data_IF_925628518768
#
_entry.id   IF_925628518768
#
_cell.length_a   1.000
_cell.length_b   1.000
_cell.length_c   1.000
_cell.angle_alpha   90.00
_cell.angle_beta   90.00
_cell.angle_gamma   90.00
#
_symmetry.space_group_name_H-M   'P 1'
#
loop_
_entity.id
_entity.type
_entity.pdbx_description
1 polymer ?
#
# COMPACT_ATOMS: atom_id res chain seq x y z
N UNK A 1 11.13 15.68 39.87
CA UNK A 1 10.77 16.30 38.75
C UNK A 1 9.33 15.37 38.58
N UNK A 2 8.18 16.53 38.58
CA UNK A 2 6.44 15.38 38.67
C UNK A 2 6.38 15.40 37.20
N UNK A 3 5.94 13.89 37.58
CA UNK A 3 4.86 12.98 36.77
C UNK A 3 3.97 13.45 36.00
N UNK A 4 3.43 14.45 36.61
CA UNK A 4 1.77 15.09 36.18
C UNK A 4 2.60 16.21 35.09
N UNK A 5 3.68 16.25 34.57
CA UNK A 5 3.96 17.19 33.74
C UNK A 5 4.09 16.31 32.46
N UNK A 6 4.27 14.80 32.53
CA UNK A 6 4.88 13.66 31.53
C UNK A 6 3.50 13.71 31.44
N UNK A 7 2.42 13.41 31.34
CA UNK A 7 1.10 12.78 30.95
C UNK A 7 0.26 13.77 30.58
N UNK A 8 0.42 15.26 30.49
CA UNK A 8 -0.54 16.32 30.28
C UNK A 8 0.82 16.61 28.50
N UNK A 9 1.91 16.33 28.75
CA UNK A 9 2.08 16.40 27.36
C UNK A 9 1.87 15.12 26.42
N UNK A 10 1.99 14.02 27.04
CA UNK A 10 1.43 12.79 26.27
C UNK A 10 0.09 13.15 25.74
N UNK A 11 -0.79 13.51 26.44
CA UNK A 11 -2.26 13.51 26.47
C UNK A 11 -2.21 14.57 25.04
N UNK A 12 -1.35 15.64 24.59
CA UNK A 12 -1.50 16.79 23.77
C UNK A 12 -1.12 16.22 22.67
N UNK A 13 -0.05 15.37 22.64
CA UNK A 13 0.07 14.26 21.16
C UNK A 13 -1.15 13.87 20.69
N UNK A 14 -2.12 13.63 21.15
CA UNK A 14 -3.12 12.59 20.97
C UNK A 14 -4.21 13.45 20.00
N UNK A 15 -3.69 14.87 19.97
CA UNK A 15 -4.93 15.69 19.02
C UNK A 15 -4.78 15.68 17.87
N UNK A 16 -3.39 15.01 17.02
CA UNK A 16 -4.30 14.63 15.63
C UNK A 16 -5.18 13.53 15.19
N UNK A 17 -6.42 13.92 14.79
CA UNK A 17 -7.57 12.92 14.41
C UNK A 17 -6.97 12.09 13.89
N UNK A 18 -6.62 11.08 14.47
CA UNK A 18 -5.97 9.70 13.73
C UNK A 18 -7.49 9.28 13.10
N UNK A 19 -7.44 9.71 11.96
CA UNK A 19 -8.12 8.71 10.73
C UNK A 19 -8.30 7.14 10.91
N UNK A 20 -9.40 6.37 11.46
CA UNK A 20 -9.22 5.06 12.01
C UNK A 20 -8.96 4.15 10.90
N UNK A 21 -8.76 4.86 10.01
CA UNK A 21 -8.58 3.67 8.92
C UNK A 21 -7.64 4.12 7.70
N UNK A 22 -6.53 3.50 7.42
CA UNK A 22 -5.80 3.62 6.44
C UNK A 22 -5.97 2.73 5.19
N UNK A 23 -5.47 3.30 4.28
CA UNK A 23 -5.02 2.35 2.60
C UNK A 23 -3.74 1.91 2.76
N UNK A 24 -3.39 1.04 1.97
CA UNK A 24 -2.00 0.43 1.19
C UNK A 24 -1.98 -0.16 0.16
N UNK A 25 -0.77 -0.43 -0.34
CA UNK A 25 -0.23 -1.42 -1.74
C UNK A 25 0.93 -1.61 -1.71
N UNK A 26 1.31 -2.86 -2.34
CA UNK A 26 2.44 -3.31 -3.04
C UNK A 26 3.05 -2.87 -3.49
N UNK A 27 2.53 -1.66 -4.48
CA UNK A 27 2.91 -0.47 -4.94
C UNK A 27 3.97 0.41 -4.53
N UNK A 28 5.26 0.88 -4.47
CA UNK A 28 6.18 1.51 -3.81
C UNK A 28 5.67 3.50 -4.36
N UNK A 29 4.51 3.55 -5.05
CA UNK A 29 4.80 4.92 -5.66
C UNK A 29 3.23 5.25 -4.84
N UNK A 30 3.05 5.72 -4.04
CA UNK A 30 1.60 6.46 -3.68
C UNK A 30 0.68 7.55 -4.81
N UNK A 31 1.39 7.05 -5.68
CA UNK A 31 0.52 7.73 -6.67
C UNK A 31 -0.34 6.78 -8.20
N UNK A 32 0.13 5.55 -7.63
CA UNK A 32 -0.36 4.69 -8.57
C UNK A 32 -1.42 3.19 -7.85
N UNK A 33 -2.57 3.36 -7.19
CA UNK A 33 -3.52 3.13 -7.49
C UNK A 33 -4.15 2.75 -9.17
N UNK A 34 -3.91 1.45 -9.44
CA UNK A 34 -4.42 1.27 -10.72
C UNK A 34 -5.07 0.38 -10.85
N UNK A 35 -6.07 0.15 -12.10
CA UNK A 35 -7.02 -0.81 -12.13
C UNK A 35 -6.78 -2.50 -12.19
N UNK A 36 -5.39 -2.48 -11.62
CA UNK A 36 -4.64 -4.34 -11.64
C UNK A 36 -4.31 -4.17 -10.06
N UNK A 37 -3.97 -3.13 -9.10
CA UNK A 37 -3.35 -2.79 -8.28
C UNK A 37 -4.15 -3.43 -6.90
N UNK A 38 -3.79 -4.48 -6.17
CA UNK A 38 -4.54 -4.60 -4.98
C UNK A 38 -4.52 -3.23 -3.80
N UNK A 39 -5.56 -2.87 -3.31
CA UNK A 39 -5.69 -2.05 -2.05
C UNK A 39 -5.80 -2.67 -0.57
N UNK A 40 -4.97 -2.88 -0.07
CA UNK A 40 -5.38 -3.32 1.28
C UNK A 40 -6.18 -2.25 1.95
N UNK A 41 -7.14 -2.41 2.80
CA UNK A 41 -7.66 -1.50 3.51
C UNK A 41 -7.77 -1.80 4.91
N UNK A 42 -7.40 -1.28 6.02
CA UNK A 42 -7.33 -1.70 7.00
C UNK A 42 -8.13 -0.27 8.21
N UNK A 43 -8.94 -1.20 8.94
CA UNK A 43 -10.13 -0.22 10.10
C UNK A 43 -9.46 -0.17 11.56
N UNK A 44 -8.71 0.27 11.99
CA UNK A 44 -8.21 0.72 13.40
C UNK A 44 -8.98 0.91 14.17
N UNK A 45 -10.04 0.46 14.66
CA UNK A 45 -11.77 0.84 15.67
C UNK A 45 -11.96 -0.52 15.98
N UNK A 46 -12.94 -0.15 16.83
CA UNK A 46 -13.76 -1.81 17.73
C UNK A 46 -15.07 -1.30 16.79
N UNK A 47 -15.85 0.07 16.20
CA UNK A 47 -16.80 0.12 15.75
C UNK A 47 -17.48 -0.27 14.36
N UNK A 48 -16.58 -0.81 13.71
CA UNK A 48 -16.44 -1.31 12.18
C UNK A 48 -17.31 -1.97 11.74
N UNK A 49 -18.71 -2.25 10.95
CA UNK A 49 -19.44 -2.91 10.34
C UNK A 49 -19.26 -3.33 9.00
N UNK A 50 -18.91 -2.18 7.97
CA UNK A 50 -18.99 -2.59 6.32
C UNK A 50 -18.22 -1.56 5.81
N UNK A 51 -17.66 -1.73 4.40
CA UNK A 51 -16.89 -1.15 3.69
C UNK A 51 -17.84 -0.41 2.36
N UNK A 52 -18.30 0.80 2.63
CA UNK A 52 -18.85 1.80 1.54
C UNK A 52 -18.05 2.10 0.57
N UNK A 53 -18.22 0.98 -0.57
CA UNK A 53 -17.57 1.27 -1.77
C UNK A 53 -18.30 1.38 -3.28
N UNK A 54 -17.90 1.99 -4.32
CA UNK A 54 -18.48 1.96 -5.49
C UNK A 54 -18.75 0.64 -5.96
N UNK A 55 -19.82 0.60 -6.94
CA UNK A 55 -19.89 -0.46 -7.52
C UNK A 55 -18.88 -1.00 -9.08
N UNK A 56 -18.16 0.22 -9.50
CA UNK A 56 -16.87 -0.45 -9.73
C UNK A 56 -15.79 -0.72 -9.92
N UNK A 57 -16.13 -1.28 -8.27
CA UNK A 57 -15.03 -1.71 -7.34
C UNK A 57 -15.31 -3.07 -6.59
N UNK A 58 -14.42 -3.79 -6.29
CA UNK A 58 -14.85 -5.44 -5.43
C UNK A 58 -13.87 -5.16 -4.45
N UNK A 59 -14.92 -5.68 -3.33
CA UNK A 59 -13.86 -5.82 -1.97
C UNK A 59 -14.28 -7.50 -1.53
N UNK A 60 -13.25 -8.00 -1.67
CA UNK A 60 -13.29 -9.43 -0.76
C UNK A 60 -14.15 -9.78 0.20
N UNK A 61 -14.34 -8.96 1.06
CA UNK A 61 -14.90 -9.36 2.08
C UNK A 61 -14.99 -7.81 2.77
N UNK A 62 -16.09 -7.36 2.86
CA UNK A 62 -17.14 -5.72 3.24
C UNK A 62 -17.26 -6.04 4.35
N UNK A 63 -17.59 -7.06 5.54
CA UNK A 63 -17.49 -6.49 6.69
C UNK A 63 -16.51 -7.12 7.86
N UNK A 64 -15.26 -7.23 7.31
CA UNK A 64 -14.00 -7.48 7.48
C UNK A 64 -13.02 -6.23 7.91
N UNK A 65 -12.61 -5.73 8.71
CA UNK A 65 -11.96 -4.73 8.98
C UNK A 65 -10.98 -4.35 8.54
N UNK A 66 -10.11 -5.50 8.01
CA UNK A 66 -9.25 -5.65 7.17
C UNK A 66 -9.52 -6.16 5.65
N UNK A 67 -9.12 -5.52 4.35
CA UNK A 67 -9.84 -6.59 3.03
C UNK A 67 -9.09 -5.82 2.35
N UNK A 68 -9.01 -6.35 1.23
CA UNK A 68 -8.47 -6.15 -0.40
C UNK A 68 -10.03 -5.54 -0.88
N UNK A 69 -9.65 -4.14 -1.82
CA UNK A 69 -10.16 -4.08 -2.94
C UNK A 69 -9.70 -3.77 -4.15
N UNK A 70 -10.01 -4.40 -4.70
CA UNK A 70 -9.76 -3.76 -6.33
C UNK A 70 -10.62 -3.06 -7.36
N UNK A 71 -10.41 -2.00 -7.83
CA UNK A 71 -11.34 -1.19 -8.73
C UNK A 71 -11.05 -1.29 -10.14
N UNK A 72 -12.09 -1.69 -10.90
CA UNK A 72 -11.84 -2.22 -12.72
C UNK A 72 -11.90 -0.99 -13.31
N UNK A 73 -12.52 0.01 -12.96
CA UNK A 73 -12.72 1.15 -14.05
C UNK A 73 -11.75 2.60 -13.34
N UNK A 74 -10.55 3.13 -14.22
CA UNK A 74 -9.83 4.27 -13.93
C UNK A 74 -11.03 5.21 -13.22
N UNK A 75 -10.51 6.38 -12.12
CA UNK A 75 -11.33 7.52 -12.07
C UNK A 75 -11.24 7.49 -10.66
N UNK A 76 -12.03 8.64 -9.85
CA UNK A 76 -11.72 9.11 -8.51
C UNK A 76 -12.82 8.07 -7.84
N UNK A 77 -12.42 7.27 -6.79
CA UNK A 77 -13.66 6.52 -6.26
C UNK A 77 -13.59 6.87 -4.85
N UNK A 78 -14.62 7.05 -4.44
CA UNK A 78 -15.16 7.46 -3.07
C UNK A 78 -15.17 6.13 -1.75
N UNK A 79 -14.54 5.61 -0.75
CA UNK A 79 -14.55 5.05 -0.12
C UNK A 79 -14.61 5.32 1.60
N UNK A 80 -14.95 4.57 2.66
CA UNK A 80 -15.43 5.01 3.84
C UNK A 80 -16.05 3.80 4.40
N UNK A 81 -15.51 3.70 5.77
CA UNK A 81 -15.89 2.47 6.91
C UNK A 81 -17.18 3.07 7.05
N UNK A 82 -18.08 2.22 7.02
CA UNK A 82 -19.56 2.34 8.13
C UNK A 82 -19.11 1.85 9.26
N UNK A 83 -19.46 2.69 10.05
CA UNK A 83 -19.29 2.20 11.98
C UNK A 83 -20.56 2.57 12.30
N UNK A 84 -20.99 1.56 13.94
CA UNK A 84 -21.97 1.80 14.36
C UNK A 84 -21.59 3.19 15.82
N UNK A 85 -22.31 4.16 15.42
CA UNK A 85 -22.47 5.05 16.26
C UNK A 85 -22.94 6.45 15.62
N UNK A 86 -22.86 7.73 16.42
CA UNK A 86 -23.10 9.37 15.60
C UNK A 86 -21.88 9.28 14.87
N UNK A 87 -20.12 9.09 15.33
CA UNK A 87 -19.42 9.60 14.45
C UNK A 87 -18.94 9.21 12.90
N UNK A 88 -19.04 9.70 12.09
CA UNK A 88 -19.12 9.45 10.84
C UNK A 88 -17.52 9.02 10.47
N UNK A 89 -16.93 8.25 10.30
CA UNK A 89 -15.22 8.44 9.97
C UNK A 89 -15.57 9.19 8.39
N UNK A 90 -13.77 9.73 8.55
CA UNK A 90 -13.58 10.43 6.88
C UNK A 90 -13.97 9.61 5.81
N UNK A 91 -14.52 10.08 4.54
CA UNK A 91 -14.23 9.12 3.60
C UNK A 91 -13.21 9.75 2.96
N UNK A 92 -12.80 8.76 2.05
CA UNK A 92 -11.34 9.27 1.11
C UNK A 92 -11.52 9.04 0.31
N UNK A 93 -10.90 9.40 -0.94
CA UNK A 93 -11.22 10.19 -2.70
C UNK A 93 -10.19 9.00 -2.85
N UNK A 94 -9.79 7.91 -3.32
CA UNK A 94 -8.94 7.08 -4.32
C UNK A 94 -9.03 7.72 -5.51
N UNK A 95 -8.15 8.24 -6.41
CA UNK A 95 -7.46 8.50 -7.56
C UNK A 95 -6.78 6.66 -8.20
N UNK A 96 -7.40 5.84 -9.21
CA UNK A 96 -7.43 4.90 -9.56
C UNK A 96 -7.36 5.38 -11.64
N UNK A 97 -5.54 4.59 -11.86
CA UNK A 97 -5.52 5.04 -13.25
C UNK A 97 -5.74 3.63 -13.97
N UNK A 98 -5.68 4.16 -15.26
CA UNK A 98 -5.68 2.95 -16.03
C UNK A 98 -4.04 2.50 -16.25
N UNK A 99 -4.40 1.52 -15.83
CA UNK A 99 -2.76 0.57 -16.39
C UNK A 99 -2.55 -0.43 -16.99
N UNK A 100 -2.10 -0.38 -18.24
CA UNK A 100 -1.48 -1.34 -19.32
C UNK A 100 -0.12 -2.31 -18.54
N UNK A 101 0.42 -1.52 -17.44
CA UNK A 101 1.81 -2.31 -17.12
C UNK A 101 1.41 -2.59 -15.73
N UNK A 102 1.98 -3.51 -15.62
CA UNK A 102 1.67 -4.72 -13.79
C UNK A 102 3.13 -3.78 -13.47
N UNK A 103 4.79 -4.07 -13.98
CA UNK A 103 5.59 -4.09 -14.08
C UNK A 103 7.04 -2.88 -13.44
N UNK A 104 7.24 -3.54 -11.96
CA UNK A 104 8.10 -2.31 -11.72
C UNK A 104 9.81 -2.82 -11.98
N UNK A 105 10.41 -1.82 -11.83
CA UNK A 105 12.33 -2.12 -12.28
C UNK A 105 12.34 -2.28 -10.19
N UNK A 106 13.62 -3.04 -10.32
CA UNK A 106 13.95 -3.06 -9.38
C UNK A 106 15.72 -3.48 -9.65
N UNK A 107 16.12 -2.34 -9.11
CA UNK A 107 18.10 -2.54 -9.31
C UNK A 107 18.80 -2.91 -7.34
N UNK A 108 19.56 -3.34 -7.91
CA UNK A 108 20.36 -3.38 -6.57
C UNK A 108 22.11 -2.73 -7.41
N UNK A 109 22.57 -2.51 -6.28
CA UNK A 109 24.06 -1.62 -6.71
C UNK A 109 25.15 -2.30 -5.71
N UNK A 110 26.50 -2.99 -6.37
CA UNK A 110 27.38 -3.26 -5.56
C UNK A 110 28.64 -2.28 -5.52
N UNK A 111 28.95 -1.56 -4.88
CA UNK A 111 30.21 -0.56 -5.15
C UNK A 111 31.64 -0.99 -4.64
N UNK A 112 32.72 -1.35 -5.09
CA UNK A 112 33.74 -1.92 -5.10
C UNK A 112 34.79 -0.82 -5.10
N UNK A 113 34.72 -0.64 -3.52
CA UNK A 113 35.65 1.35 -3.68
C UNK A 113 37.21 0.90 -4.26
N UNK A 114 37.92 -0.10 -3.60
CA UNK A 114 39.15 -0.63 -4.21
C UNK A 114 39.35 -0.30 -5.62
N UNK A 115 38.78 -0.38 -6.65
CA UNK A 115 38.61 -0.40 -7.82
C UNK A 115 38.11 0.52 -8.20
N UNK A 116 37.30 1.33 -7.67
CA UNK A 116 36.36 2.58 -7.80
C UNK A 116 35.06 2.32 -9.21
N UNK A 117 34.51 0.67 -9.00
CA UNK A 117 33.85 0.17 -9.60
C UNK A 117 32.12 0.09 -9.42
N UNK A 118 31.51 0.08 -9.84
CA UNK A 118 30.10 -0.42 -9.73
C UNK A 118 29.58 -0.88 -10.37
N UNK A 119 28.77 -2.23 -10.02
CA UNK A 119 28.01 -3.15 -10.28
C UNK A 119 26.55 -3.05 -10.32
N UNK A 120 25.63 -2.59 -11.09
CA UNK A 120 23.89 -2.31 -11.25
C UNK A 120 23.51 -3.69 -11.26
N UNK A 121 22.71 -4.50 -10.85
CA UNK A 121 21.87 -5.49 -11.03
C UNK A 121 20.71 -4.74 -10.96
N UNK A 122 20.02 -4.94 -12.17
CA UNK A 122 18.41 -4.64 -12.83
C UNK A 122 17.55 -5.69 -13.46
N UNK A 123 16.52 -6.16 -12.63
CA UNK A 123 15.37 -6.79 -12.63
C UNK A 123 14.06 -6.41 -12.98
N UNK A 124 13.04 -7.15 -13.49
CA UNK A 124 11.55 -6.69 -13.61
C UNK A 124 10.71 -7.46 -13.08
N UNK A 125 10.09 -6.78 -11.88
CA UNK A 125 9.23 -7.53 -10.90
C UNK A 125 7.71 -7.11 -11.05
N UNK A 126 6.62 -7.91 -10.68
CA UNK A 126 5.28 -7.71 -10.42
C UNK A 126 5.10 -7.89 -9.14
N UNK A 127 4.67 -6.49 -8.44
CA UNK A 127 4.69 -5.94 -7.14
C UNK A 127 3.34 -6.86 -6.58
N UNK A 128 2.81 -7.30 -7.48
CA UNK A 128 1.61 -7.93 -7.15
C UNK A 128 1.52 -9.42 -6.71
N UNK A 129 2.66 -9.79 -6.87
CA UNK A 129 3.37 -11.38 -7.50
C UNK A 129 5.16 -11.71 -6.50
N UNK A 130 5.49 -10.85 -6.38
CA UNK A 130 6.92 -10.47 -5.65
C UNK A 130 6.82 -11.12 -4.72
N UNK A 131 8.40 -11.30 -4.75
CA UNK A 131 8.84 -12.12 -3.18
C UNK A 131 8.70 -10.97 -1.84
N UNK A 132 8.62 -10.93 -1.35
CA UNK A 132 8.44 -9.97 0.14
C UNK A 132 9.55 -9.18 0.24
N UNK A 133 11.14 -9.87 -0.20
CA UNK A 133 12.29 -9.23 -0.02
C UNK A 133 12.17 -8.19 -0.92
N UNK A 134 11.66 -8.41 -2.73
CA UNK A 134 11.54 -7.55 -3.79
C UNK A 134 10.89 -6.20 -3.76
N UNK A 135 9.25 -6.86 -2.67
CA UNK A 135 8.98 -5.74 -2.91
C UNK A 135 9.42 -4.32 -1.11
N UNK A 136 10.21 -4.99 -0.22
CA UNK A 136 11.05 -4.61 0.93
C UNK A 136 12.17 -3.55 0.40
N UNK A 137 12.59 -3.81 -0.75
CA UNK A 137 14.13 -3.56 -1.56
C UNK A 137 15.02 -4.05 -0.91
N UNK A 138 15.50 -5.14 -0.15
CA UNK A 138 16.21 -6.30 0.63
C UNK A 138 16.52 -7.41 -0.40
N UNK A 139 16.11 -7.26 -1.22
CA UNK A 139 16.42 -8.71 -2.41
C UNK A 139 17.58 -8.35 -2.90
N UNK A 140 18.97 -9.39 -2.53
CA UNK A 140 20.19 -9.49 -2.84
C UNK A 140 20.24 -10.17 -4.76
N UNK A 141 18.85 -11.29 -4.62
CA UNK A 141 18.41 -11.16 -6.24
C UNK A 141 17.10 -11.49 -6.52
N UNK A 142 16.98 -11.83 -7.91
CA UNK A 142 15.66 -11.83 -8.47
C UNK A 142 15.02 -12.56 -7.66
N UNK A 143 13.68 -13.36 -7.41
CA UNK A 143 12.82 -14.24 -7.55
C UNK A 143 12.70 -14.61 -8.52
N UNK A 144 12.07 -16.25 -8.81
CA UNK A 144 11.97 -17.07 -9.95
C UNK A 144 10.91 -16.60 -10.84
N UNK A 145 9.94 -15.64 -10.28
CA UNK A 145 8.86 -15.14 -11.03
C UNK A 145 10.04 -14.09 -11.65
N UNK A 146 10.49 -13.50 -10.70
CA UNK A 146 10.79 -11.77 -11.32
C UNK A 146 12.22 -12.19 -12.64
N UNK A 147 13.07 -13.12 -12.54
CA UNK A 147 13.75 -13.57 -13.54
C UNK A 147 12.81 -14.45 -14.99
N UNK A 148 11.71 -14.74 -14.72
CA UNK A 148 10.77 -15.43 -15.92
C UNK A 148 10.85 -14.26 -16.45
N UNK A 149 10.05 -13.46 -15.90
CA UNK A 149 9.72 -11.75 -16.17
C UNK A 149 10.38 -11.43 -16.94
N UNK A 150 11.68 -10.81 -16.36
CA UNK A 150 13.01 -10.21 -16.67
C UNK A 150 13.13 -10.75 -18.17
N UNK A 151 13.11 -11.98 -18.06
CA UNK A 151 13.30 -13.21 -19.73
C UNK A 151 12.53 -12.31 -20.70
N UNK A 152 11.18 -12.43 -20.39
CA UNK A 152 10.22 -12.17 -21.32
C UNK A 152 10.15 -10.72 -21.93
N UNK A 153 10.84 -9.72 -21.38
CA UNK A 153 10.47 -8.21 -21.41
C UNK A 153 11.47 -7.53 -21.91
N UNK A 154 12.90 -8.09 -21.61
CA UNK A 154 14.40 -7.81 -21.72
C UNK A 154 14.88 -8.80 -22.81
#
# INVERSE_FOLDING_TARGET
MSAQGVAVLLSWLSCCGSALWRYSSNSPSYHIFSTRSTITLEYEGTSFLEWSVPGTCSVKNKSSPRTELRCFSPGVHTIRPIVVGPDSEEERNLSVQSSHICFLWYYRVISFFHNFTQVIIVWIYDPENADPSEILRNANEPSLNSIILSKQLA
#
